data_IF_007339525644
#
_entry.id   IF_007339525644
#
_cell.length_a   1.000
_cell.length_b   1.000
_cell.length_c   1.000
_cell.angle_alpha   90.00
_cell.angle_beta   90.00
_cell.angle_gamma   90.00
#
_symmetry.space_group_name_H-M   'P 1'
#
loop_
_entity.id
_entity.type
_entity.pdbx_description
1 polymer ?
#
# COMPACT_ATOMS: atom_id res chain seq x y z
N UNK A 1 -11.88 -6.43 -5.64
CA UNK A 1 -10.92 -5.96 -5.28
C UNK A 1 -10.20 -4.79 -6.04
N UNK A 2 -9.99 -3.73 -5.39
CA UNK A 2 -9.27 -3.06 -6.36
C UNK A 2 -7.52 -2.79 -6.38
N UNK A 3 -7.02 -2.99 -7.63
CA UNK A 3 -5.71 -3.46 -8.11
C UNK A 3 -5.11 -2.43 -8.86
N UNK A 4 -3.82 -2.36 -8.64
CA UNK A 4 -2.93 -1.25 -9.70
C UNK A 4 -3.37 -1.17 -10.61
N UNK A 5 -3.46 0.08 -11.46
CA UNK A 5 -3.70 -0.23 -12.61
C UNK A 5 -2.70 -0.85 -13.86
N UNK A 6 -3.50 -1.22 -14.73
CA UNK A 6 -3.16 -2.35 -15.96
C UNK A 6 -2.30 -3.53 -15.25
N UNK A 7 -2.57 -3.79 -13.86
CA UNK A 7 -1.77 -5.27 -13.59
C UNK A 7 -2.96 -6.27 -12.48
N UNK A 8 -2.32 -6.78 -11.91
CA UNK A 8 -3.01 -8.25 -10.72
C UNK A 8 -2.64 -7.63 -9.75
N UNK A 9 -1.70 -7.01 -10.09
CA UNK A 9 -1.26 -6.41 -7.91
C UNK A 9 -2.13 -5.95 -7.48
N UNK A 10 -2.78 -6.39 -6.43
CA UNK A 10 -4.02 -5.82 -5.51
C UNK A 10 -3.45 -4.86 -4.80
N UNK A 11 -3.79 -3.73 -4.33
CA UNK A 11 -3.89 -2.66 -3.62
C UNK A 11 -3.33 -3.15 -2.40
N UNK A 12 -3.99 -4.24 -1.73
CA UNK A 12 -3.69 -4.55 -0.85
C UNK A 12 -2.13 -5.52 -0.57
N UNK A 13 -2.20 -6.14 -1.43
CA UNK A 13 -0.98 -6.57 -1.54
C UNK A 13 0.41 -5.71 -1.39
N UNK A 14 0.31 -4.43 -1.72
CA UNK A 14 0.91 -3.43 -2.18
C UNK A 14 1.52 -2.89 -0.41
N UNK A 15 0.05 -2.70 0.56
CA UNK A 15 0.05 -2.37 1.34
C UNK A 15 0.30 -3.21 2.70
N UNK A 16 0.37 -4.20 2.43
CA UNK A 16 1.14 -5.58 3.23
C UNK A 16 2.53 -5.00 3.45
N UNK A 17 3.06 -4.97 1.98
CA UNK A 17 4.71 -4.95 1.99
C UNK A 17 4.93 -3.57 2.52
N UNK A 18 4.08 -2.22 2.57
CA UNK A 18 4.89 -1.60 3.33
C UNK A 18 4.04 -1.98 4.85
N UNK A 19 3.32 -2.36 5.17
CA UNK A 19 3.63 -2.85 6.95
C UNK A 19 4.42 -3.44 7.29
N UNK A 20 4.91 -4.30 6.47
CA UNK A 20 5.82 -5.45 7.01
C UNK A 20 7.40 -4.33 7.00
N UNK A 21 7.30 -2.58 6.74
CA UNK A 21 8.40 -2.11 6.52
C UNK A 21 9.25 -2.01 5.79
N UNK A 22 9.23 -3.05 4.52
CA UNK A 22 9.78 -2.61 3.06
C UNK A 22 9.26 -0.94 2.90
N UNK A 23 10.81 -0.37 1.89
CA UNK A 23 11.00 0.75 1.64
C UNK A 23 10.15 0.50 -0.09
N UNK A 24 9.67 2.01 -0.54
CA UNK A 24 9.11 1.73 -2.16
C UNK A 24 9.87 0.94 -2.80
N UNK A 25 11.50 1.18 -2.56
CA UNK A 25 12.07 0.72 -3.72
C UNK A 25 12.79 -0.74 -3.67
N UNK A 26 12.53 -1.29 -2.12
CA UNK A 26 12.65 -2.58 -2.07
C UNK A 26 11.23 -3.37 -2.73
N UNK A 27 10.18 -2.79 -2.50
CA UNK A 27 9.26 -3.51 -3.15
C UNK A 27 9.47 -3.43 -4.55
N UNK A 28 9.75 -2.42 -5.29
CA UNK A 28 9.90 -2.20 -6.79
C UNK A 28 11.32 -3.59 -7.11
N UNK A 29 11.79 -3.68 -6.42
CA UNK A 29 13.26 -4.65 -6.69
C UNK A 29 12.80 -5.65 -6.52
N UNK A 30 12.49 -6.55 -5.13
CA UNK A 30 12.30 -7.62 -4.77
C UNK A 30 10.78 -8.34 -4.81
N UNK A 31 10.15 -7.72 -5.23
CA UNK A 31 8.68 -7.97 -5.44
C UNK A 31 7.76 -7.68 -7.13
N UNK A 32 7.68 -6.22 -6.96
CA UNK A 32 7.00 -6.00 -7.96
C UNK A 32 7.46 -5.03 -8.93
N UNK A 33 8.39 -5.73 -9.65
CA UNK A 33 9.36 -4.81 -10.52
C UNK A 33 8.92 -4.26 -11.60
N UNK A 34 7.61 -4.43 -12.10
CA UNK A 34 6.31 -3.97 -12.99
C UNK A 34 5.90 -2.28 -11.93
N UNK A 35 6.11 -2.17 -11.29
CA UNK A 35 5.62 -1.44 -10.51
C UNK A 35 6.57 0.23 -10.08
N UNK A 36 5.75 1.30 -10.23
CA UNK A 36 6.73 2.24 -10.16
C UNK A 36 6.24 2.98 -8.54
N UNK A 37 7.07 4.02 -8.40
CA UNK A 37 6.90 5.15 -7.23
C UNK A 37 5.49 5.55 -6.82
N UNK A 38 5.04 5.99 -8.22
CA UNK A 38 3.82 6.69 -8.58
C UNK A 38 2.39 5.63 -8.34
N UNK A 39 3.05 4.42 -8.62
CA UNK A 39 1.91 3.12 -8.10
C UNK A 39 1.89 2.95 -7.06
N UNK A 40 3.28 2.89 -6.28
CA UNK A 40 2.63 2.72 -4.78
C UNK A 40 2.05 3.82 -3.88
N UNK A 41 2.49 5.21 -4.22
CA UNK A 41 2.07 6.21 -3.88
C UNK A 41 0.46 6.38 -4.04
N UNK A 42 -0.23 5.66 -5.30
CA UNK A 42 -1.57 5.71 -5.85
C UNK A 42 -2.27 4.76 -4.60
N UNK A 43 -1.41 3.80 -4.40
CA UNK A 43 -2.40 2.43 -3.04
C UNK A 43 -2.49 3.79 -1.83
N UNK A 44 -1.45 4.37 -1.73
CA UNK A 44 -1.57 4.69 -0.48
C UNK A 44 -2.86 6.44 -0.24
N UNK A 45 -2.70 6.77 -1.46
CA UNK A 45 -3.71 7.84 -1.35
C UNK A 45 -5.51 6.87 -1.43
N UNK A 46 -5.19 5.98 -2.39
CA UNK A 46 -6.36 5.12 -2.06
C UNK A 46 -7.02 4.66 -0.71
N UNK A 47 -5.73 4.11 -0.22
CA UNK A 47 -6.38 3.82 1.37
C UNK A 47 -6.89 4.79 1.91
N UNK A 48 -5.67 6.21 1.92
CA UNK A 48 -6.33 7.54 2.76
C UNK A 48 -7.60 7.92 2.34
N UNK A 49 -7.85 7.52 1.20
CA UNK A 49 -9.87 8.51 0.45
C UNK A 49 -10.82 6.98 1.57
N UNK A 50 -10.81 6.09 1.22
CA UNK A 50 -11.02 5.09 2.14
C UNK A 50 -11.60 5.66 3.18
N UNK A 51 -10.41 5.77 4.50
CA UNK A 51 -10.61 5.93 6.05
C UNK A 51 -10.53 7.57 6.17
N UNK A 52 -10.55 8.62 5.58
CA UNK A 52 -10.59 9.40 5.63
C UNK A 52 -11.74 10.41 6.43
N UNK A 53 -13.30 9.74 6.49
CA UNK A 53 -14.39 9.94 7.06
C UNK A 53 -14.69 8.97 8.38
N UNK A 54 -13.63 8.12 8.58
CA UNK A 54 -13.82 7.74 10.44
C UNK A 54 -13.15 7.90 10.97
N UNK A 55 -13.96 7.71 12.58
CA UNK A 55 -13.33 8.44 13.72
C UNK A 55 -12.91 7.06 14.67
N UNK A 56 -11.86 6.84 14.16
CA UNK A 56 -11.50 5.14 15.26
C UNK A 56 -10.01 5.29 15.84
N UNK A 57 -10.03 4.89 16.94
CA UNK A 57 -8.60 5.39 17.69
C UNK A 57 -8.11 4.09 17.67
N UNK A 58 -6.51 4.07 17.24
CA UNK A 58 -5.79 2.95 16.73
C UNK A 58 -4.64 2.87 17.79
N UNK A 59 -4.43 1.87 19.07
CA UNK A 59 -2.88 1.67 19.45
C UNK A 59 -2.54 1.10 18.74
N UNK A 60 -0.90 0.98 18.96
CA UNK A 60 0.01 0.27 18.36
C UNK A 60 0.00 -0.94 19.17
N UNK A 61 0.26 -1.94 18.18
CA UNK A 61 -0.01 -3.47 18.57
C UNK A 61 1.50 -3.49 19.38
N UNK A 62 1.57 -4.17 20.78
CA UNK A 62 2.57 -4.19 21.74
C UNK A 62 3.16 -3.36 22.69
N UNK A 63 1.89 -2.20 22.53
CA UNK A 63 1.98 -0.95 23.28
C UNK A 63 1.03 -1.15 24.57
#
# INVERSE_FOLDING_TARGET
KPYVAGTRITVQSVLELLDEGLSFDDIIADYYPDLTVDDIRACLQYATALVSNEDVYLAAAGS
#
